data_IF_497839001396
#
_entry.id   IF_497839001396
#
_cell.length_a   1.000
_cell.length_b   1.000
_cell.length_c   1.000
_cell.angle_alpha   90.00
_cell.angle_beta   90.00
_cell.angle_gamma   90.00
#
_symmetry.space_group_name_H-M   'P 1'
#
loop_
_entity.id
_entity.type
_entity.pdbx_description
1 polymer ?
#
# COMPACT_ATOMS: atom_id res chain seq x y z
N UNK A 1 1.80 1.48 -47.01
CA UNK A 1 2.30 0.84 -45.93
C UNK A 1 1.99 1.04 -44.75
N UNK A 2 0.80 0.87 -43.79
CA UNK A 2 0.02 -0.35 -44.07
C UNK A 2 -1.06 0.00 -43.29
N UNK A 3 -2.14 -0.81 -43.46
CA UNK A 3 -3.82 -0.89 -43.45
C UNK A 3 -3.86 -1.28 -42.40
N UNK A 4 -5.09 -0.31 -41.91
CA UNK A 4 -5.90 -0.33 -40.54
C UNK A 4 -6.67 -1.24 -41.18
N UNK A 5 -7.07 -2.57 -40.02
CA UNK A 5 -8.19 -3.79 -40.13
C UNK A 5 -8.56 -3.24 -38.62
N UNK A 6 -9.79 -2.72 -39.38
CA UNK A 6 -11.26 -3.13 -38.25
C UNK A 6 -11.47 -4.90 -37.16
N UNK A 7 -11.51 -4.51 -36.12
CA UNK A 7 -12.07 -5.39 -35.40
C UNK A 7 -13.40 -5.60 -34.92
N UNK A 8 -13.72 -6.78 -35.44
CA UNK A 8 -15.42 -6.98 -35.13
C UNK A 8 -15.94 -7.17 -33.72
N UNK A 9 -17.10 -5.98 -33.43
CA UNK A 9 -17.91 -6.08 -32.53
C UNK A 9 -18.72 -7.24 -32.07
N UNK A 10 -17.92 -8.33 -31.08
CA UNK A 10 -18.92 -9.47 -30.91
C UNK A 10 -19.85 -9.15 -29.63
N UNK A 11 -21.14 -9.97 -30.01
CA UNK A 11 -22.29 -9.72 -29.16
C UNK A 11 -22.29 -10.35 -27.75
N UNK A 12 -21.53 -11.22 -27.61
CA UNK A 12 -20.85 -12.05 -26.51
C UNK A 12 -21.14 -11.28 -24.77
N UNK A 13 -20.18 -10.14 -25.29
CA UNK A 13 -19.74 -9.12 -24.21
C UNK A 13 -20.94 -8.33 -23.52
N UNK A 14 -22.33 -8.15 -24.33
CA UNK A 14 -23.61 -7.55 -23.64
C UNK A 14 -23.89 -8.51 -22.63
N UNK A 15 -24.10 -10.08 -23.39
CA UNK A 15 -24.63 -10.54 -22.19
C UNK A 15 -24.44 -11.49 -20.82
N UNK A 16 -23.03 -11.17 -20.67
CA UNK A 16 -22.43 -11.54 -19.32
C UNK A 16 -22.53 -10.03 -18.64
N UNK A 17 -22.84 -8.84 -19.40
CA UNK A 17 -22.83 -7.53 -18.21
C UNK A 17 -24.01 -7.47 -17.79
N UNK A 18 -25.17 -7.52 -18.51
CA UNK A 18 -26.71 -7.88 -18.03
C UNK A 18 -26.81 -9.01 -17.14
N UNK A 19 -26.08 -9.89 -16.90
CA UNK A 19 -26.44 -10.83 -15.97
C UNK A 19 -25.59 -10.18 -14.51
N UNK A 20 -24.93 -9.77 -14.67
CA UNK A 20 -23.96 -9.30 -13.63
C UNK A 20 -24.83 -7.94 -12.91
N UNK A 21 -25.39 -7.32 -14.23
CA UNK A 21 -25.95 -5.55 -13.30
C UNK A 21 -27.35 -6.59 -12.56
N UNK A 22 -27.79 -7.67 -12.74
CA UNK A 22 -29.22 -8.45 -12.64
C UNK A 22 -29.14 -9.15 -11.11
N UNK A 23 -27.99 -9.49 -10.97
CA UNK A 23 -27.34 -10.21 -9.63
C UNK A 23 -27.11 -9.17 -8.66
N UNK A 24 -26.48 -7.81 -9.12
CA UNK A 24 -26.50 -6.52 -8.16
C UNK A 24 -28.10 -5.70 -7.54
N UNK A 25 -28.89 -6.10 -8.18
CA UNK A 25 -29.99 -5.59 -7.75
C UNK A 25 -30.80 -6.39 -7.35
N UNK A 26 -30.23 -7.44 -6.98
CA UNK A 26 -31.16 -8.50 -6.03
C UNK A 26 -30.95 -8.43 -4.41
N UNK A 27 -29.54 -7.62 -4.13
CA UNK A 27 -29.09 -7.64 -2.65
C UNK A 27 -29.69 -6.32 -2.17
N UNK A 28 -30.39 -5.42 -2.96
CA UNK A 28 -30.81 -4.41 -2.19
C UNK A 28 -32.03 -4.28 -1.69
N UNK A 29 -32.78 -5.28 -0.78
CA UNK A 29 -33.80 -4.89 0.00
C UNK A 29 -33.51 -5.72 0.92
N UNK A 30 -33.69 -5.54 2.36
CA UNK A 30 -33.85 -6.01 3.79
C UNK A 30 -32.98 -5.30 4.89
N UNK A 31 -33.95 -4.79 5.98
CA UNK A 31 -33.59 -3.44 7.03
C UNK A 31 -32.51 -3.87 7.74
N UNK A 32 -32.02 -2.50 8.15
CA UNK A 32 -31.94 -2.40 9.72
C UNK A 32 -30.77 -3.81 10.83
N UNK A 33 -29.76 -3.68 11.27
CA UNK A 33 -29.04 -4.18 12.25
C UNK A 33 -27.76 -4.29 12.43
N UNK A 34 -26.90 -3.44 13.29
CA UNK A 34 -25.44 -3.15 13.11
C UNK A 34 -24.83 -4.33 12.19
N UNK A 35 -23.95 -4.45 11.34
CA UNK A 35 -22.93 -5.26 10.84
C UNK A 35 -21.53 -5.34 11.28
N UNK A 36 -21.16 -6.41 12.15
CA UNK A 36 -20.36 -7.08 12.13
C UNK A 36 -19.67 -6.79 10.59
N UNK A 37 -18.66 -6.84 10.40
CA UNK A 37 -17.63 -6.93 8.62
C UNK A 37 -17.23 -8.50 8.75
N UNK A 38 -18.10 -8.98 7.34
CA UNK A 38 -17.73 -10.55 8.00
C UNK A 38 -16.16 -10.78 7.81
N UNK A 39 -15.60 -11.65 8.87
CA UNK A 39 -14.32 -12.25 8.70
C UNK A 39 -14.69 -13.12 7.64
N UNK A 40 -13.66 -13.04 6.96
CA UNK A 40 -12.84 -13.79 6.07
C UNK A 40 -11.50 -14.47 6.44
N UNK A 41 -12.23 -15.69 6.78
CA UNK A 41 -10.92 -16.69 7.94
C UNK A 41 -9.87 -16.86 6.67
N UNK A 42 -9.09 -15.97 6.98
CA UNK A 42 -7.75 -16.61 6.01
C UNK A 42 -6.81 -17.65 7.29
N UNK A 43 -6.65 -18.64 6.78
CA UNK A 43 -5.88 -19.73 7.60
C UNK A 43 -4.09 -19.42 8.34
N UNK A 44 -3.95 -18.28 7.84
CA UNK A 44 -2.61 -17.90 7.68
C UNK A 44 -1.90 -17.63 9.06
N UNK A 45 -0.80 -18.40 9.79
CA UNK A 45 -0.01 -18.61 11.22
C UNK A 45 0.67 -17.06 11.07
N UNK A 46 0.59 -16.20 10.06
CA UNK A 46 0.88 -14.56 10.33
C UNK A 46 0.55 -14.15 11.60
N UNK A 47 0.38 -13.40 12.44
CA UNK A 47 0.14 -12.74 13.66
C UNK A 47 0.37 -11.19 13.66
N UNK A 48 -0.88 -10.17 13.49
CA UNK A 48 -0.75 -9.11 13.17
C UNK A 48 -0.14 -8.58 14.60
N UNK A 49 0.93 -7.55 14.75
CA UNK A 49 1.11 -7.15 15.99
C UNK A 49 -0.08 -6.72 16.86
N UNK A 50 0.00 -7.07 18.18
CA UNK A 50 -0.76 -6.42 19.28
C UNK A 50 -1.01 -4.90 19.02
N UNK A 51 -0.37 -4.35 18.81
CA UNK A 51 -0.37 -2.60 18.73
C UNK A 51 -1.02 -1.99 17.90
N UNK A 52 -1.62 -2.98 16.34
CA UNK A 52 -1.99 -2.96 15.52
C UNK A 52 -3.55 -2.85 15.82
N UNK A 53 -4.18 -4.05 16.16
CA UNK A 53 -5.28 -4.73 16.26
C UNK A 53 -6.58 -3.90 16.89
N UNK A 54 -6.18 -2.44 17.18
CA UNK A 54 -7.18 -1.57 17.69
C UNK A 54 -7.40 -0.42 15.92
N UNK A 55 -6.37 -0.10 14.99
CA UNK A 55 -6.20 0.69 14.29
C UNK A 55 -7.62 0.18 13.31
N UNK A 56 -8.14 -0.71 13.27
CA UNK A 56 -9.53 -0.84 12.68
C UNK A 56 -10.32 -0.26 13.13
N UNK A 57 -10.79 -0.06 14.09
CA UNK A 57 -11.90 0.51 15.03
C UNK A 57 -11.37 2.16 16.02
N UNK A 58 -10.40 2.32 15.92
CA UNK A 58 -10.12 3.57 16.25
C UNK A 58 -10.42 4.92 14.97
N UNK A 59 -11.05 6.03 15.93
CA UNK A 59 -11.59 7.10 14.82
C UNK A 59 -10.53 7.65 14.54
N UNK A 60 -9.54 7.68 14.66
CA UNK A 60 -8.60 8.67 14.05
C UNK A 60 -6.97 8.22 14.50
N UNK A 61 -6.94 6.70 13.65
CA UNK A 61 -5.58 6.15 13.92
C UNK A 61 -4.19 6.90 13.45
N UNK A 62 -3.22 6.38 13.69
CA UNK A 62 -1.54 6.69 12.82
C UNK A 62 -1.78 6.08 11.56
N UNK A 63 -1.09 7.49 10.97
CA UNK A 63 -1.71 6.80 9.59
C UNK A 63 -0.48 5.85 9.42
N UNK A 64 0.78 5.79 9.70
CA UNK A 64 1.64 4.82 9.13
C UNK A 64 0.96 3.77 9.96
N UNK A 65 0.63 3.52 11.22
CA UNK A 65 -0.07 1.85 11.90
C UNK A 65 -1.06 1.52 10.63
N UNK A 66 -2.04 2.49 10.24
CA UNK A 66 -3.00 1.82 9.29
C UNK A 66 -2.38 1.40 8.21
N UNK A 67 -1.29 1.72 7.16
CA UNK A 67 -0.25 1.16 6.42
C UNK A 67 -0.17 0.10 6.49
N UNK A 68 0.38 -0.28 8.02
CA UNK A 68 1.12 -1.16 8.35
C UNK A 68 0.05 -2.42 8.45
N UNK A 69 -0.90 -2.10 9.30
CA UNK A 69 -2.11 -3.59 9.02
C UNK A 69 -2.66 -3.93 7.76
N UNK A 70 -2.63 -2.92 6.89
CA UNK A 70 -3.34 -3.40 5.40
C UNK A 70 -2.03 -4.25 4.90
N UNK A 71 -0.79 -3.71 5.31
CA UNK A 71 0.77 -5.01 5.13
C UNK A 71 0.14 -6.04 5.66
N UNK A 72 -0.04 -5.93 6.92
CA UNK A 72 0.09 -7.28 7.61
C UNK A 72 -1.52 -8.04 6.82
N UNK A 73 -2.58 -7.74 6.80
CA UNK A 73 -3.56 -8.46 6.17
C UNK A 73 -2.87 -9.04 4.90
N UNK A 74 -2.04 -8.16 4.13
CA UNK A 74 -1.83 -9.18 2.98
C UNK A 74 -1.07 -9.95 3.28
N UNK A 75 -0.37 -9.90 4.06
CA UNK A 75 0.25 -11.10 4.37
C UNK A 75 0.08 -12.17 4.82
N UNK A 76 -0.94 -12.21 5.79
CA UNK A 76 -1.99 -13.48 5.80
C UNK A 76 -2.55 -14.26 4.58
N UNK A 77 -2.91 -13.45 3.69
CA UNK A 77 -3.21 -14.05 2.07
C UNK A 77 -2.44 -15.10 1.33
N UNK A 78 -1.15 -13.63 1.31
CA UNK A 78 -0.15 -14.19 0.50
C UNK A 78 1.44 -15.09 0.78
N UNK A 79 1.23 -15.29 2.19
CA UNK A 79 1.99 -16.04 2.69
C UNK A 79 2.57 -17.29 2.13
N UNK A 80 1.29 -18.26 2.34
CA UNK A 80 1.44 -19.41 1.93
C UNK A 80 1.41 -19.89 0.41
N UNK A 81 1.01 -18.85 -0.51
CA UNK A 81 1.37 -18.54 -1.90
C UNK A 81 2.86 -18.33 -1.84
N UNK A 82 3.21 -17.52 -1.19
CA UNK A 82 4.83 -17.12 -1.88
C UNK A 82 5.65 -18.04 -1.36
N UNK A 83 5.57 -19.09 -0.34
CA UNK A 83 6.17 -20.05 0.44
C UNK A 83 5.78 -21.44 -1.17
N UNK A 84 4.64 -21.54 -1.19
CA UNK A 84 4.77 -22.52 -2.42
C UNK A 84 5.30 -22.26 -3.43
N UNK A 85 5.41 -20.47 -4.30
CA UNK A 85 6.34 -20.40 -4.98
C UNK A 85 7.69 -20.46 -5.32
N UNK A 86 8.25 -20.33 -4.16
CA UNK A 86 10.03 -20.34 -3.43
C UNK A 86 10.64 -21.52 -4.51
N UNK A 87 11.21 -21.36 -5.69
CA UNK A 87 12.08 -22.16 -6.09
C UNK A 87 13.50 -22.51 -5.35
N UNK A 88 13.52 -23.67 -5.39
CA UNK A 88 14.71 -24.37 -4.47
C UNK A 88 14.45 -25.89 -4.18
N UNK A 89 15.43 -26.63 -3.51
CA UNK A 89 15.56 -28.01 -2.53
C UNK A 89 15.39 -27.78 -1.01
N UNK A 90 15.29 -26.57 -0.62
CA UNK A 90 14.97 -26.22 0.68
C UNK A 90 13.92 -26.91 1.22
N UNK A 91 14.13 -27.11 2.84
CA UNK A 91 12.38 -27.24 3.34
C UNK A 91 11.63 -25.93 3.61
N UNK A 92 10.01 -27.18 3.89
CA UNK A 92 9.25 -25.95 3.90
C UNK A 92 9.19 -25.33 5.13
N UNK A 93 9.89 -25.97 5.98
CA UNK A 93 10.04 -24.63 7.38
C UNK A 93 11.22 -23.55 6.81
N UNK A 94 12.39 -23.89 5.97
CA UNK A 94 13.01 -22.65 5.74
C UNK A 94 12.83 -21.94 4.83
N UNK A 95 11.78 -22.39 3.98
CA UNK A 95 11.19 -21.84 3.03
C UNK A 95 10.11 -20.28 3.21
N UNK A 96 9.48 -20.74 4.59
CA UNK A 96 8.63 -20.12 5.59
C UNK A 96 9.25 -18.76 6.43
N UNK A 97 10.71 -19.28 6.71
CA UNK A 97 11.69 -18.33 7.59
C UNK A 97 12.07 -17.20 6.64
N UNK A 98 12.58 -17.64 5.53
CA UNK A 98 12.69 -16.83 4.31
C UNK A 98 11.90 -15.81 4.00
N UNK A 99 10.63 -16.32 3.24
CA UNK A 99 9.67 -15.44 2.88
C UNK A 99 8.84 -14.85 3.91
N UNK A 100 9.02 -15.19 5.24
CA UNK A 100 8.85 -13.86 6.68
C UNK A 100 9.91 -13.30 6.53
N UNK A 101 11.69 -13.67 6.66
CA UNK A 101 12.36 -12.35 6.51
C UNK A 101 12.39 -11.24 5.76
N UNK A 102 11.22 -11.54 3.91
CA UNK A 102 11.62 -11.14 2.73
C UNK A 102 10.58 -9.85 3.27
N UNK A 103 9.46 -10.46 4.25
CA UNK A 103 8.05 -9.41 4.25
C UNK A 103 8.88 -8.72 5.75
N UNK A 104 9.46 -8.71 6.31
CA UNK A 104 10.21 -8.44 7.52
C UNK A 104 10.56 -6.77 6.66
N UNK A 105 11.51 -6.94 6.26
CA UNK A 105 12.31 -6.52 5.18
C UNK A 105 11.64 -5.42 3.86
N UNK A 106 10.40 -5.76 3.91
CA UNK A 106 9.19 -4.94 3.05
C UNK A 106 8.62 -3.80 4.12
N UNK A 107 9.07 -4.25 5.46
CA UNK A 107 7.98 -3.82 6.62
C UNK A 107 8.58 -1.80 6.75
N UNK A 108 9.44 -1.88 7.19
CA UNK A 108 10.05 -0.51 7.36
C UNK A 108 10.46 0.20 6.16
N UNK A 109 10.68 1.80 6.22
CA UNK A 109 11.05 2.01 5.02
C UNK A 109 12.53 2.30 5.21
N UNK A 110 13.35 1.83 4.01
CA UNK A 110 15.04 2.53 4.11
C UNK A 110 15.58 3.17 4.79
N UNK A 111 15.02 4.84 4.10
CA UNK A 111 15.69 5.44 4.75
C UNK A 111 15.00 6.57 4.95
N UNK A 112 14.87 7.91 6.03
CA UNK A 112 14.35 8.65 5.95
C UNK A 112 15.18 10.02 6.58
N UNK A 113 14.95 10.95 5.92
CA UNK A 113 15.78 12.19 6.40
C UNK A 113 14.97 13.63 6.32
N UNK A 114 15.18 13.99 7.45
CA UNK A 114 15.13 15.31 8.39
C UNK A 114 15.77 16.49 8.23
N UNK A 115 15.48 17.33 7.41
CA UNK A 115 16.42 18.27 7.10
C UNK A 115 15.30 19.97 7.33
N UNK A 116 16.11 20.27 8.55
CA UNK A 116 15.92 22.14 8.84
C UNK A 116 16.82 23.11 8.05
N UNK A 117 16.26 23.85 7.52
CA UNK A 117 17.44 24.98 7.00
C UNK A 117 16.85 26.61 7.00
N UNK A 118 17.43 27.26 7.29
CA UNK A 118 16.54 28.71 6.89
C UNK A 118 16.68 29.25 5.83
N UNK A 119 15.41 30.35 5.57
CA UNK A 119 14.97 30.65 4.52
C UNK A 119 14.95 31.60 4.67
N UNK A 120 15.43 33.14 4.08
CA UNK A 120 15.41 34.54 4.19
C UNK A 120 14.05 34.77 3.46
N UNK A 121 12.72 35.40 4.19
CA UNK A 121 11.79 35.74 3.61
C UNK A 121 11.91 37.31 3.42
N UNK A 122 10.86 37.76 2.36
CA UNK A 122 11.04 39.30 1.56
C UNK A 122 10.87 39.96 2.25
N UNK A 123 10.51 40.29 4.10
CA UNK A 123 10.78 41.16 4.79
C UNK A 123 11.71 40.95 5.36
N UNK A 124 13.33 40.33 5.20
CA UNK A 124 14.67 40.52 5.21
C UNK A 124 14.87 39.55 6.28
N UNK A 125 13.61 38.61 6.87
CA UNK A 125 14.00 37.63 8.76
C UNK A 125 14.02 36.41 7.99
N UNK A 126 15.34 35.65 8.89
CA UNK A 126 15.38 34.28 8.33
C UNK A 126 14.21 33.47 9.34
N UNK A 127 13.61 32.42 8.75
CA UNK A 127 12.43 31.86 8.98
C UNK A 127 13.08 29.89 9.24
N UNK A 128 13.64 29.21 9.99
CA UNK A 128 13.72 27.62 10.12
C UNK A 128 12.36 26.82 9.50
N UNK A 129 12.74 25.91 7.97
CA UNK A 129 11.63 25.62 7.83
C UNK A 129 12.51 24.23 7.93
N UNK A 130 11.28 23.52 8.29
CA UNK A 130 11.31 21.51 8.08
C UNK A 130 11.23 21.15 7.31
N UNK A 131 11.57 19.93 6.52
CA UNK A 131 11.12 19.29 5.44
C UNK A 131 11.78 17.53 5.99
N UNK A 132 10.81 16.67 5.20
CA UNK A 132 11.16 15.47 5.53
C UNK A 132 11.15 14.70 3.80
N UNK A 133 11.60 13.67 4.07
CA UNK A 133 11.67 12.55 2.66
C UNK A 133 12.03 11.41 3.39
N UNK A 134 10.99 10.21 2.80
CA UNK A 134 10.82 8.94 3.05
C UNK A 134 11.29 8.29 1.77
N UNK A 135 12.22 7.05 1.69
CA UNK A 135 12.66 6.48 0.80
C UNK A 135 12.29 5.17 1.36
N UNK A 136 10.75 4.26 1.13
CA UNK A 136 10.79 3.27 1.58
C UNK A 136 11.00 2.19 1.14
N UNK A 137 11.66 1.72 -0.19
CA UNK A 137 12.69 0.51 -0.71
C UNK A 137 13.12 0.49 -1.95
N UNK A 138 14.11 0.26 -2.31
CA UNK A 138 14.95 0.10 -3.40
C UNK A 138 15.37 -0.23 -4.28
N UNK A 139 14.94 -1.87 -4.25
CA UNK A 139 14.36 -3.09 -4.52
C UNK A 139 14.31 -2.79 -6.36
N UNK A 140 13.28 -1.39 -6.42
CA UNK A 140 13.44 -0.71 -7.97
C UNK A 140 13.91 0.36 -7.66
N UNK A 141 15.35 1.31 -8.80
CA UNK A 141 15.87 2.76 -9.17
C UNK A 141 15.34 3.06 -9.65
N UNK A 142 15.20 4.50 -10.36
CA UNK A 142 15.13 5.79 -8.61
C UNK A 142 14.11 5.12 -8.36
N UNK A 143 14.09 5.92 -7.22
CA UNK A 143 12.75 6.03 -5.85
C UNK A 143 11.96 7.07 -6.27
N UNK A 144 10.39 7.32 -6.34
CA UNK A 144 9.46 7.84 -7.05
C UNK A 144 8.24 8.44 -5.74
N UNK A 145 8.50 9.20 -6.22
CA UNK A 145 7.73 10.24 -4.88
C UNK A 145 7.20 11.76 -5.03
N UNK A 146 6.18 12.13 -4.39
CA UNK A 146 5.68 13.66 -4.64
C UNK A 146 6.73 14.41 -3.36
N UNK A 147 5.95 15.76 -3.82
CA UNK A 147 6.51 16.87 -2.42
C UNK A 147 5.20 17.24 -2.00
N UNK A 148 5.22 17.64 -0.90
CA UNK A 148 3.45 17.65 0.06
C UNK A 148 4.11 19.09 0.28
N UNK A 149 3.17 20.29 0.43
CA UNK A 149 3.45 21.82 0.93
C UNK A 149 2.46 21.67 1.83
N UNK A 150 2.60 21.24 3.67
CA UNK A 150 1.58 21.44 4.29
C UNK A 150 2.23 21.72 5.35
N UNK A 151 1.38 22.41 6.63
CA UNK A 151 1.73 22.36 7.81
C UNK A 151 1.44 21.28 8.58
N UNK A 152 0.08 20.56 8.33
CA UNK A 152 0.29 18.90 8.52
C UNK A 152 1.63 18.36 8.28
N UNK A 153 2.42 18.39 7.66
CA UNK A 153 3.59 17.21 7.34
C UNK A 153 3.88 16.97 8.75
N UNK A 154 3.85 15.47 8.66
CA UNK A 154 4.89 15.19 9.61
C UNK A 154 5.82 13.71 9.19
N UNK A 155 6.92 13.29 9.81
CA UNK A 155 7.81 12.21 9.66
C UNK A 155 7.09 10.88 9.18
N UNK A 156 5.53 10.38 10.40
CA UNK A 156 5.19 9.01 10.25
C UNK A 156 4.12 9.47 9.00
N UNK A 157 3.20 10.55 8.21
CA UNK A 157 2.69 10.59 7.23
C UNK A 157 3.65 10.42 6.16
N UNK A 158 5.26 11.06 6.15
CA UNK A 158 5.86 11.01 4.62
C UNK A 158 5.99 9.12 4.80
N UNK A 159 6.49 8.75 5.57
CA UNK A 159 7.36 7.53 5.92
C UNK A 159 5.59 6.42 5.57
N UNK A 160 4.34 6.34 5.79
CA UNK A 160 3.32 6.09 5.43
C UNK A 160 3.22 6.08 3.91
N UNK A 161 2.87 7.43 3.56
CA UNK A 161 3.12 7.30 1.76
C UNK A 161 3.71 6.79 1.28
N UNK A 162 5.12 7.01 1.62
CA UNK A 162 6.31 6.23 1.05
C UNK A 162 6.08 4.96 0.51
N UNK A 163 5.42 4.27 1.68
CA UNK A 163 4.91 2.71 1.76
C UNK A 163 4.26 2.52 0.91
N UNK A 164 2.77 3.64 0.43
CA UNK A 164 1.82 3.24 -0.15
C UNK A 164 2.69 3.49 -1.86
N UNK A 165 3.54 4.49 -2.17
CA UNK A 165 3.97 4.56 -3.33
C UNK A 165 4.73 3.53 -3.66
N UNK A 166 5.11 2.60 -3.10
CA UNK A 166 5.57 1.07 -3.13
C UNK A 166 4.90 0.21 -3.70
N UNK A 167 3.89 -0.14 -2.98
CA UNK A 167 2.58 -0.60 -3.47
C UNK A 167 2.03 -0.17 -4.77
N UNK A 168 1.55 1.23 -4.68
CA UNK A 168 1.02 1.65 -6.04
C UNK A 168 1.48 1.33 -6.80
N UNK A 169 3.00 1.74 -7.06
CA UNK A 169 4.00 1.11 -8.16
C UNK A 169 4.08 -0.32 -8.82
N UNK A 170 3.80 -0.89 -7.44
CA UNK A 170 3.89 -2.29 -8.24
C UNK A 170 2.62 -3.24 -8.42
N UNK A 171 1.28 -2.34 -8.00
CA UNK A 171 0.05 -2.42 -8.21
C UNK A 171 -0.02 -2.41 -10.41
N UNK A 172 0.57 -1.23 -10.73
CA UNK A 172 0.50 -1.14 -12.16
C UNK A 172 1.61 -1.04 -12.62
N UNK A 173 3.08 -2.48 -12.18
CA UNK A 173 3.79 -2.82 -13.22
C UNK A 173 5.04 -1.00 -13.21
N UNK A 174 5.15 -0.51 -12.41
CA UNK A 174 5.51 1.05 -13.05
C UNK A 174 7.01 0.15 -11.80
N UNK A 175 8.10 0.87 -13.01
CA UNK A 175 9.34 0.14 -12.27
C UNK A 175 10.10 0.98 -11.51
N UNK A 176 9.32 1.13 -10.25
CA UNK A 176 10.28 2.49 -9.00
C UNK A 176 9.87 2.24 -7.83
N UNK A 177 11.02 2.26 -6.65
CA UNK A 177 11.08 2.20 -5.45
C UNK A 177 9.83 3.64 -5.00
N UNK A 178 9.51 3.06 -3.61
CA UNK A 178 8.22 4.12 -3.35
C UNK A 178 9.19 5.41 -2.13
N UNK A 179 9.12 6.32 -2.48
CA UNK A 179 9.15 7.41 -2.14
C UNK A 179 7.95 8.63 -1.62
N UNK A 180 8.21 9.52 -0.65
CA UNK A 180 7.55 10.85 -0.43
C UNK A 180 8.31 11.72 0.43
N UNK A 181 8.21 13.08 -0.31
CA UNK A 181 8.56 14.53 0.83
C UNK A 181 7.62 14.71 1.36
N UNK A 182 8.17 15.68 1.94
CA UNK A 182 7.12 16.99 2.35
C UNK A 182 7.73 17.68 3.88
N UNK A 183 7.34 19.50 3.16
CA UNK A 183 7.93 20.88 3.86
C UNK A 183 6.54 21.16 4.54
N UNK A 184 7.16 21.49 5.77
CA UNK A 184 5.97 21.95 7.12
C UNK A 184 6.23 23.67 6.95
#
# INVERSE_FOLDING_TARGET
MFHLKTIAKSAALKQEVSTLVKAVTATASTSTSGQSQPQRSYASQHQIPDRLKDVATAANPRFFDMVELFFHRACQICEEKMVEDMKGKASVEEKRKKVKGILMLMQPCDHIIEISFPLRRDSGDYEMITGYRAQHCTHRTPTKGGIRFSLDVCRDEVKALSALMTFKCACVDVPFGGAKAGIK
#
